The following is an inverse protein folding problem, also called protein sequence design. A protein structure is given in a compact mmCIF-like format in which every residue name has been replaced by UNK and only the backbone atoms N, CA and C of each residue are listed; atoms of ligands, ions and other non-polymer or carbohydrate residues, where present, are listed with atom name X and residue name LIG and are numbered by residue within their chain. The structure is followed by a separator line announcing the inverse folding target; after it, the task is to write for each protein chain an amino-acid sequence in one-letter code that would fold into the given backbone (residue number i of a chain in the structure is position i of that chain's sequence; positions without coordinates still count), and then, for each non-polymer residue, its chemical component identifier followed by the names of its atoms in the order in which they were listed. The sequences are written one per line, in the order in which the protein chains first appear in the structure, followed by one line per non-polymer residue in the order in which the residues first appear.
data_IF_458846930478
#
_entry.id   IF_458846930478
#
_cell.length_a   1.000
_cell.length_b   1.000
_cell.length_c   1.000
_cell.angle_alpha   90.00
_cell.angle_beta   90.00
_cell.angle_gamma   90.00
#
_symmetry.space_group_name_H-M   'P 1'
#
loop_
_entity.id
_entity.type
_entity.pdbx_description
1 polymer ?
#
# COMPACT_ATOMS: atom_id res chain seq x y z
N UNK A 1 11.19 24.72 7.50
CA UNK A 1 11.49 23.29 7.79
C UNK A 1 12.69 23.17 7.71
N UNK A 2 13.37 22.40 8.26
CA UNK A 2 14.91 22.32 8.44
C UNK A 2 14.98 21.06 7.27
N UNK A 3 15.78 20.90 6.13
CA UNK A 3 16.43 20.62 4.95
C UNK A 3 16.58 18.87 4.86
N UNK A 4 17.04 18.69 5.76
CA UNK A 4 16.97 17.53 6.66
C UNK A 4 15.76 16.75 7.02
N UNK A 5 14.82 17.46 7.39
CA UNK A 5 13.42 17.31 7.77
C UNK A 5 12.68 16.84 6.58
N UNK A 6 13.03 18.31 5.32
CA UNK A 6 12.18 18.01 4.23
C UNK A 6 12.35 16.59 3.45
N UNK A 7 14.16 16.40 3.09
CA UNK A 7 14.70 15.06 2.69
C UNK A 7 13.68 13.35 3.08
N UNK A 8 13.48 13.98 4.62
CA UNK A 8 13.27 12.83 5.14
C UNK A 8 11.81 12.63 4.58
N UNK A 9 10.85 13.53 4.88
CA UNK A 9 9.40 13.99 4.43
C UNK A 9 9.30 12.77 2.93
N UNK A 10 10.05 13.74 2.30
CA UNK A 10 10.14 13.63 0.44
C UNK A 10 10.18 11.61 0.20
N UNK A 11 11.28 11.46 1.14
CA UNK A 11 11.33 9.95 1.05
C UNK A 11 10.61 9.26 1.77
N UNK A 12 9.73 9.02 2.33
CA UNK A 12 8.70 9.19 2.89
C UNK A 12 7.39 8.84 2.35
N UNK A 13 7.27 9.99 1.77
CA UNK A 13 6.43 10.31 0.20
C UNK A 13 6.27 9.06 -0.77
N UNK A 14 7.10 9.20 -1.09
CA UNK A 14 7.68 8.29 -2.38
C UNK A 14 7.42 6.57 -1.94
N UNK A 15 7.85 5.95 -0.47
CA UNK A 15 7.56 5.35 -0.59
C UNK A 15 6.48 4.88 -0.31
N UNK A 16 5.30 5.93 -0.12
CA UNK A 16 3.83 5.63 0.31
C UNK A 16 3.66 5.30 -1.04
N UNK A 17 3.70 6.12 -1.79
CA UNK A 17 3.35 6.23 -3.51
C UNK A 17 3.54 5.40 -4.01
N UNK A 18 4.71 4.34 -3.72
CA UNK A 18 5.20 2.80 -4.64
C UNK A 18 4.32 2.04 -3.69
N UNK A 19 3.54 2.07 -2.30
CA UNK A 19 2.62 1.06 -1.59
C UNK A 19 1.35 1.08 -2.53
N UNK A 20 1.27 1.88 -2.71
CA UNK A 20 -0.25 2.73 -3.00
C UNK A 20 -0.32 2.18 -4.54
N UNK A 21 0.80 2.13 -5.30
CA UNK A 21 0.40 1.51 -6.72
C UNK A 21 1.24 -0.05 -6.76
N UNK A 22 1.36 -0.25 -6.02
CA UNK A 22 1.54 -2.09 -5.38
C UNK A 22 -0.19 -2.65 -4.83
N UNK A 23 -0.70 -1.81 -4.08
CA UNK A 23 -2.27 -1.95 -3.85
C UNK A 23 -3.22 -2.08 -5.59
N UNK A 24 -2.76 -1.03 -5.96
CA UNK A 24 -3.91 -0.75 -7.35
C UNK A 24 -3.24 -1.71 -8.01
N UNK A 25 -1.85 -2.30 -8.32
CA UNK A 25 -2.39 -2.84 -9.44
C UNK A 25 -2.08 -4.15 -8.88
N UNK A 26 -2.27 -5.08 -7.95
CA UNK A 26 -2.77 -6.49 -7.03
C UNK A 26 -4.42 -6.30 -7.00
N UNK A 27 -5.16 -5.05 -7.06
CA UNK A 27 -6.77 -5.40 -6.94
C UNK A 27 -6.84 -5.16 -8.69
N UNK A 28 -6.14 -4.53 -9.39
CA UNK A 28 -6.66 -4.31 -10.69
C UNK A 28 -6.23 -5.68 -11.63
N UNK A 29 -5.13 -6.48 -11.12
CA UNK A 29 -4.79 -8.15 -11.72
C UNK A 29 -6.54 -9.14 -10.71
N UNK A 30 -6.49 -8.91 -9.62
CA UNK A 30 -7.75 -9.50 -9.13
C UNK A 30 -9.05 -8.90 -10.17
N UNK A 31 -9.55 -8.27 -10.37
CA UNK A 31 -10.57 -7.57 -10.91
C UNK A 31 -10.10 -8.16 -12.22
N UNK A 32 -9.18 -8.22 -13.21
CA UNK A 32 -9.14 -8.71 -14.27
C UNK A 32 -9.71 -10.12 -14.87
N UNK A 33 -9.11 -10.99 -13.79
CA UNK A 33 -9.10 -11.96 -13.51
C UNK A 33 -11.01 -12.74 -13.18
N UNK A 34 -11.53 -11.75 -12.55
CA UNK A 34 -12.81 -11.42 -11.89
C UNK A 34 -13.87 -11.13 -13.55
N UNK A 35 -13.64 -10.01 -14.05
CA UNK A 35 -13.82 -9.82 -15.21
C UNK A 35 -13.81 -10.85 -16.42
N UNK A 36 -12.98 -11.66 -16.59
CA UNK A 36 -12.69 -12.48 -17.83
C UNK A 36 -13.27 -13.57 -17.00
N UNK A 37 -13.16 -13.97 -16.34
CA UNK A 37 -14.18 -15.00 -15.65
C UNK A 37 -12.96 -15.91 -15.71
N UNK A 38 -11.83 -15.76 -15.39
CA UNK A 38 -10.57 -17.09 -15.47
C UNK A 38 -10.72 -17.14 -13.48
N UNK A 39 -11.51 -17.97 -13.88
CA UNK A 39 -11.33 -18.44 -12.26
C UNK A 39 -10.26 -19.21 -11.83
N UNK A 40 -9.70 -19.88 -12.66
CA UNK A 40 -8.24 -20.40 -12.07
C UNK A 40 -7.24 -19.20 -11.50
N UNK A 41 -6.76 -18.33 -12.43
CA UNK A 41 -6.13 -17.30 -11.96
C UNK A 41 -6.59 -16.52 -10.94
N UNK A 42 -7.73 -16.37 -10.60
CA UNK A 42 -8.17 -15.59 -9.62
C UNK A 42 -8.16 -16.67 -8.31
N UNK A 43 -8.40 -17.36 -8.53
CA UNK A 43 -8.58 -18.91 -7.55
C UNK A 43 -6.63 -18.69 -6.84
N UNK A 44 -5.84 -18.87 -7.37
CA UNK A 44 -4.77 -18.91 -7.64
C UNK A 44 -3.58 -17.80 -7.01
N UNK A 45 -4.28 -16.53 -7.24
CA UNK A 45 -3.80 -15.57 -6.53
C UNK A 45 -4.75 -15.03 -5.18
N UNK A 46 -5.74 -15.39 -5.09
CA UNK A 46 -6.19 -15.79 -3.82
C UNK A 46 -5.32 -16.62 -2.64
N UNK A 47 -5.12 -17.76 -2.91
CA UNK A 47 -3.90 -18.95 -2.88
C UNK A 47 -3.22 -18.58 -2.47
N UNK A 48 -2.27 -17.54 -2.95
CA UNK A 48 -0.78 -17.12 -3.05
C UNK A 48 -0.85 -16.31 -2.00
N UNK A 49 -2.02 -15.68 -1.50
CA UNK A 49 -1.70 -14.65 -0.47
C UNK A 49 -1.78 -13.04 -0.94
N UNK A 50 -2.80 -13.13 -2.03
CA UNK A 50 -2.70 -11.73 -2.26
C UNK A 50 -2.91 -10.47 -1.86
N UNK A 51 -4.67 -11.16 -0.91
CA UNK A 51 -4.81 -10.20 -0.33
C UNK A 51 -4.37 -9.46 1.75
N UNK A 52 -3.68 -11.31 1.80
CA UNK A 52 -2.32 -10.09 2.97
C UNK A 52 -1.25 -9.77 2.53
N UNK A 53 -0.73 -9.39 1.21
CA UNK A 53 0.15 -8.57 0.70
C UNK A 53 -0.52 -7.15 0.28
N UNK A 54 -1.88 -6.95 -0.08
CA UNK A 54 -2.79 -5.68 0.10
C UNK A 54 -2.60 -5.17 1.56
N UNK A 55 -3.32 -6.21 2.19
CA UNK A 55 -3.23 -5.51 3.85
C UNK A 55 -2.00 -5.34 4.52
N UNK A 56 -0.85 -5.41 4.24
CA UNK A 56 0.84 -5.46 4.79
C UNK A 56 0.89 -3.90 4.34
N UNK A 57 0.96 -3.77 3.06
CA UNK A 57 0.59 -2.50 2.26
C UNK A 57 -0.14 -1.24 3.06
N UNK A 58 -1.53 -1.61 3.10
CA UNK A 58 -2.16 -0.95 3.96
C UNK A 58 -1.75 -0.15 5.09
N UNK A 59 -1.52 -1.15 5.82
CA UNK A 59 -1.03 -1.00 7.52
C UNK A 59 0.27 -0.02 7.65
N UNK A 60 1.35 -0.46 6.47
CA UNK A 60 2.60 0.31 6.10
C UNK A 60 1.92 1.75 6.19
N UNK A 61 0.64 2.04 5.04
CA UNK A 61 0.70 3.21 4.89
C UNK A 61 -0.25 3.54 6.13
N UNK A 62 -0.83 3.03 7.07
CA UNK A 62 -1.41 3.76 8.34
C UNK A 62 -0.82 3.77 9.68
N UNK A 63 0.32 2.87 9.59
CA UNK A 63 1.52 3.53 11.09
C UNK A 63 2.07 4.53 10.60
N UNK A 64 2.39 5.07 8.92
CA UNK A 64 3.15 6.51 9.10
C UNK A 64 2.14 7.52 9.23
N UNK A 65 0.66 7.17 8.49
CA UNK A 65 -0.34 8.11 9.25
C UNK A 65 -0.35 8.65 10.20
N UNK A 66 -0.50 7.72 11.69
CA UNK A 66 -0.32 7.41 12.91
C UNK A 66 1.24 8.71 12.91
N UNK A 67 2.07 7.82 12.46
CA UNK A 67 4.05 9.01 13.03
C UNK A 67 3.54 10.69 12.62
N UNK A 68 2.96 10.88 11.13
CA UNK A 68 2.71 12.00 11.32
C UNK A 68 1.88 12.63 11.92
N UNK A 69 0.46 12.02 12.29
CA UNK A 69 -0.41 12.41 13.04
C UNK A 69 0.37 13.03 14.41
N UNK A 70 1.40 11.92 15.41
CA UNK A 70 1.65 12.48 16.30
C UNK A 70 2.90 13.28 16.16
N UNK A 71 3.32 13.81 15.35
CA UNK A 71 4.30 14.59 14.99
C UNK A 71 3.31 15.59 14.89
N UNK A 72 2.36 16.16 14.56
CA UNK A 72 1.54 17.29 14.19
C UNK A 72 0.92 17.32 16.00
N UNK A 73 0.22 16.46 16.19
CA UNK A 73 -0.23 16.14 17.57
C UNK A 73 0.14 15.03 18.62
N UNK A 74 1.53 16.21 18.99
CA UNK A 74 1.97 15.19 19.85
C UNK A 74 1.04 15.15 21.92
N UNK A 75 0.80 14.03 21.77
CA UNK A 75 0.01 13.65 23.05
C UNK A 75 1.47 13.93 24.40
#
# INVERSE_FOLDING_TARGET
MNEKKLLASSKNLAARVNDLKIIERLIENIEYSRVTEDKFSLNHQLGTGVLDEIGEALENIRGQIQAVSDEIYPV
#
